data_IF_727829725374
#
_entry.id   IF_727829725374
#
_cell.length_a   1.000
_cell.length_b   1.000
_cell.length_c   1.000
_cell.angle_alpha   90.00
_cell.angle_beta   90.00
_cell.angle_gamma   90.00
#
_symmetry.space_group_name_H-M   'P 1'
#
loop_
_entity.id
_entity.type
_entity.pdbx_description
1 polymer ?
2 non-polymer ?
3 water ?
#
# COMPACT_ATOMS: atom_id res chain seq x y z
N UNK A 2 8.94 0.63 31.23
CA UNK A 2 8.14 1.03 30.07
C UNK A 2 6.95 0.10 29.87
N UNK A 3 5.79 0.67 29.53
CA UNK A 3 4.62 -0.12 29.16
C UNK A 3 4.75 -0.49 27.69
N UNK A 4 4.81 -1.79 27.40
CA UNK A 4 5.10 -2.28 26.04
C UNK A 4 4.07 -1.83 24.99
N UNK A 5 4.55 -1.58 23.79
CA UNK A 5 3.72 -1.09 22.69
C UNK A 5 2.61 -2.09 22.34
N UNK A 6 1.46 -1.56 21.91
CA UNK A 6 0.38 -2.41 21.39
C UNK A 6 0.68 -2.81 19.95
N UNK A 7 -0.17 -3.65 19.40
CA UNK A 7 -0.03 -4.12 18.01
C UNK A 7 -1.16 -3.54 17.17
N UNK A 8 -0.81 -3.13 15.95
CA UNK A 8 -1.72 -2.43 15.07
C UNK A 8 -1.81 -3.17 13.73
N UNK A 9 -3.02 -3.31 13.20
CA UNK A 9 -3.18 -3.90 11.87
C UNK A 9 -4.43 -3.36 11.19
N UNK A 10 -4.55 -3.65 9.89
CA UNK A 10 -5.71 -3.21 9.12
C UNK A 10 -6.42 -4.41 8.50
N UNK A 11 -7.75 -4.34 8.44
CA UNK A 11 -8.55 -5.35 7.75
C UNK A 11 -9.40 -4.64 6.70
N UNK A 12 -9.35 -5.11 5.44
CA UNK A 12 -8.68 -6.34 5.01
C UNK A 12 -7.17 -6.22 4.92
N UNK A 13 -6.65 -4.99 4.88
CA UNK A 13 -5.23 -4.82 4.73
C UNK A 13 -4.82 -3.39 4.51
N UNK A 14 -3.58 -3.20 4.09
CA UNK A 14 -3.02 -1.87 4.02
C UNK A 14 -3.05 -1.28 2.63
N UNK A 15 -3.79 -1.91 1.72
CA UNK A 15 -3.96 -1.35 0.36
C UNK A 15 -5.44 -1.35 -0.05
N UNK A 16 -6.01 -0.15 -0.10
CA UNK A 16 -7.45 0.02 -0.20
C UNK A 16 -7.79 0.96 -1.34
N UNK A 17 -8.73 0.56 -2.19
CA UNK A 17 -9.14 1.42 -3.30
C UNK A 17 -10.05 2.54 -2.79
N UNK A 18 -9.98 3.70 -3.44
CA UNK A 18 -10.84 4.82 -3.11
C UNK A 18 -12.28 4.34 -3.00
N UNK A 19 -12.97 4.71 -1.93
CA UNK A 19 -14.37 4.41 -1.76
C UNK A 19 -14.67 3.08 -1.07
N UNK A 20 -13.63 2.29 -0.83
CA UNK A 20 -13.81 1.02 -0.15
C UNK A 20 -13.53 1.14 1.35
N UNK A 21 -13.94 0.11 2.10
CA UNK A 21 -13.87 0.15 3.55
C UNK A 21 -12.60 -0.48 4.10
N UNK A 22 -12.11 0.06 5.21
CA UNK A 22 -11.00 -0.54 5.95
C UNK A 22 -11.19 -0.24 7.44
N UNK A 23 -10.77 -1.18 8.27
CA UNK A 23 -10.83 -0.98 9.71
C UNK A 23 -9.43 -1.14 10.26
N UNK A 24 -9.01 -0.18 11.08
CA UNK A 24 -7.74 -0.28 11.77
C UNK A 24 -7.99 -0.80 13.18
N UNK A 25 -7.25 -1.84 13.55
CA UNK A 25 -7.40 -2.48 14.85
C UNK A 25 -6.14 -2.32 15.68
N UNK A 26 -6.31 -1.93 16.94
CA UNK A 26 -5.19 -1.83 17.86
C UNK A 26 -5.43 -2.71 19.08
N UNK A 27 -4.47 -3.56 19.39
CA UNK A 27 -4.62 -4.49 20.49
C UNK A 27 -3.54 -4.26 21.54
N UNK A 28 -3.97 -3.89 22.75
CA UNK A 28 -3.07 -3.69 23.86
C UNK A 28 -3.20 -4.84 24.84
N UNK A 29 -3.78 -4.57 26.01
CA UNK A 29 -4.07 -5.59 27.00
C UNK A 29 -5.41 -5.30 27.67
N UNK A 30 -5.84 -6.19 28.54
CA UNK A 30 -7.11 -6.00 29.25
C UNK A 30 -7.03 -4.85 30.25
N UNK A 31 -5.83 -4.37 30.52
CA UNK A 31 -5.62 -3.26 31.45
C UNK A 31 -5.76 -1.90 30.76
N UNK A 32 -5.91 -1.92 29.44
CA UNK A 32 -6.05 -0.68 28.67
C UNK A 32 -7.30 0.09 29.06
N UNK A 33 -7.13 1.39 29.31
CA UNK A 33 -8.25 2.25 29.70
C UNK A 33 -8.62 3.19 28.57
N UNK A 34 -7.71 3.34 27.61
CA UNK A 34 -7.87 4.33 26.56
C UNK A 34 -6.88 4.05 25.42
N UNK A 35 -7.37 4.02 24.19
CA UNK A 35 -6.51 3.87 23.02
C UNK A 35 -6.48 5.17 22.23
N UNK A 36 -5.34 5.48 21.64
CA UNK A 36 -5.22 6.65 20.76
C UNK A 36 -4.46 6.29 19.51
N UNK A 37 -4.81 6.95 18.41
CA UNK A 37 -4.17 6.71 17.14
C UNK A 37 -3.64 8.07 16.66
N UNK A 38 -2.36 8.12 16.30
CA UNK A 38 -1.81 9.28 15.63
C UNK A 38 -1.69 8.95 14.15
N UNK A 39 -2.05 9.90 13.29
CA UNK A 39 -1.75 9.76 11.86
C UNK A 39 -0.60 10.69 11.54
N UNK A 40 0.38 10.18 10.78
CA UNK A 40 1.56 10.96 10.47
C UNK A 40 1.17 12.29 9.80
N UNK A 41 1.68 13.39 10.36
CA UNK A 41 1.43 14.76 9.88
C UNK A 41 0.05 15.34 10.19
N UNK A 42 -0.77 14.59 10.94
CA UNK A 42 -2.05 15.11 11.42
C UNK A 42 -1.93 15.61 12.86
N UNK A 43 -2.79 16.56 13.24
CA UNK A 43 -2.85 16.93 14.66
C UNK A 43 -3.13 15.71 15.51
N UNK A 44 -2.52 15.64 16.69
CA UNK A 44 -2.65 14.50 17.59
C UNK A 44 -3.67 14.74 18.71
N UNK A 45 -4.43 13.72 19.10
CA UNK A 45 -4.48 12.42 18.42
C UNK A 45 -5.43 12.50 17.23
N UNK A 46 -5.25 11.61 16.26
CA UNK A 46 -6.13 11.55 15.10
C UNK A 46 -7.49 10.97 15.49
N UNK A 47 -7.46 9.97 16.37
CA UNK A 47 -8.68 9.43 16.95
C UNK A 47 -8.37 8.85 18.32
N UNK A 48 -9.42 8.54 19.07
CA UNK A 48 -9.25 8.00 20.41
C UNK A 48 -10.45 7.14 20.73
N UNK A 49 -10.26 6.16 21.60
CA UNK A 49 -11.35 5.29 21.98
C UNK A 49 -11.24 4.84 23.43
N UNK A 50 -12.26 5.16 24.22
CA UNK A 50 -12.41 4.57 25.54
C UNK A 50 -12.88 3.14 25.32
N UNK A 51 -11.93 2.19 25.37
CA UNK A 51 -12.13 0.84 24.84
C UNK A 51 -13.42 0.17 25.32
N UNK A 52 -14.19 -0.37 24.38
CA UNK A 52 -15.32 -1.25 24.70
C UNK A 52 -16.16 -1.68 23.49
N UNK A 53 -15.85 -2.82 22.86
CA UNK A 53 -14.65 -3.63 23.12
C UNK A 53 -14.82 -4.58 24.32
N UNK A 54 -13.77 -5.32 24.67
CA UNK A 54 -13.45 -5.83 26.01
C UNK A 54 -12.32 -5.10 26.76
N UNK A 55 -11.91 -3.93 26.25
CA UNK A 55 -10.68 -3.25 26.66
C UNK A 55 -9.43 -4.03 26.27
N UNK A 56 -9.60 -5.05 25.43
CA UNK A 56 -8.49 -5.77 24.82
C UNK A 56 -8.05 -5.18 23.49
N UNK A 57 -9.00 -4.67 22.73
CA UNK A 57 -8.69 -4.02 21.47
C UNK A 57 -9.61 -2.84 21.15
N UNK A 58 -9.17 -1.99 20.24
CA UNK A 58 -9.94 -0.83 19.83
C UNK A 58 -10.09 -0.89 18.32
N UNK A 59 -11.26 -0.46 17.84
CA UNK A 59 -11.54 -0.46 16.41
C UNK A 59 -11.67 0.96 15.88
N UNK A 60 -10.97 1.25 14.79
CA UNK A 60 -11.04 2.55 14.14
C UNK A 60 -11.50 2.34 12.69
N UNK A 61 -12.76 2.64 12.41
CA UNK A 61 -13.36 2.33 11.12
C UNK A 61 -13.24 3.46 10.11
N UNK A 62 -12.90 3.09 8.88
CA UNK A 62 -12.88 4.00 7.74
C UNK A 62 -13.81 3.43 6.68
N UNK A 63 -15.09 3.79 6.75
CA UNK A 63 -16.16 3.26 5.91
C UNK A 63 -15.91 3.49 4.42
N UNK A 64 -15.33 4.63 4.08
CA UNK A 64 -15.12 4.98 2.69
C UNK A 64 -13.74 5.64 2.51
N UNK A 65 -12.81 4.88 1.96
CA UNK A 65 -11.44 5.34 1.82
C UNK A 65 -11.32 6.56 0.92
N UNK A 66 -10.51 7.53 1.35
CA UNK A 66 -10.14 8.65 0.49
C UNK A 66 -8.68 8.99 0.72
N UNK A 67 -8.17 9.93 -0.07
CA UNK A 67 -6.77 10.34 0.05
C UNK A 67 -6.44 10.88 1.43
N UNK A 68 -7.45 11.37 2.15
CA UNK A 68 -7.24 11.92 3.49
C UNK A 68 -6.87 10.86 4.51
N UNK A 69 -7.00 9.59 4.13
CA UNK A 69 -6.73 8.49 5.04
C UNK A 69 -5.46 7.73 4.72
N UNK A 70 -4.86 8.00 3.57
CA UNK A 70 -3.62 7.33 3.18
C UNK A 70 -2.42 7.91 3.94
N UNK A 71 -1.48 7.05 4.30
CA UNK A 71 -0.31 7.48 5.03
C UNK A 71 0.07 6.46 6.10
N UNK A 72 0.53 6.95 7.25
CA UNK A 72 0.94 6.06 8.34
C UNK A 72 0.21 6.37 9.64
N UNK A 73 0.01 5.34 10.45
CA UNK A 73 -0.66 5.46 11.75
C UNK A 73 0.16 4.77 12.83
N UNK A 74 0.11 5.30 14.05
CA UNK A 74 0.71 4.68 15.23
C UNK A 74 -0.34 4.63 16.33
N UNK A 75 -0.37 3.54 17.08
CA UNK A 75 -1.29 3.42 18.21
C UNK A 75 -0.55 3.43 19.55
N UNK A 76 -1.12 4.10 20.55
CA UNK A 76 -0.60 4.05 21.90
C UNK A 76 -1.77 4.00 22.86
N UNK A 77 -1.58 3.41 24.03
CA UNK A 77 -2.69 3.28 24.96
C UNK A 77 -2.26 3.59 26.39
N UNK A 78 -3.24 3.90 27.22
CA UNK A 78 -2.98 4.20 28.62
C UNK A 78 -3.57 3.11 29.51
N UNK A 79 -2.76 2.62 30.45
CA UNK A 79 -3.22 1.72 31.49
C UNK A 79 -3.10 2.46 32.81
N UNK A 80 -3.50 1.83 33.93
CA UNK A 80 -3.35 2.49 35.23
C UNK A 80 -1.92 2.90 35.54
N UNK A 81 -0.96 2.24 34.89
CA UNK A 81 0.45 2.53 35.12
C UNK A 81 0.91 3.79 34.38
N UNK A 82 0.34 4.03 33.21
CA UNK A 82 0.73 5.17 32.40
C UNK A 82 0.54 4.90 30.92
N UNK A 83 1.23 5.67 30.09
CA UNK A 83 1.13 5.54 28.64
C UNK A 83 2.12 4.52 28.09
N UNK A 84 1.70 3.82 27.04
CA UNK A 84 2.53 2.80 26.42
C UNK A 84 3.50 3.41 25.42
N UNK A 85 4.50 2.64 25.04
CA UNK A 85 5.31 2.96 23.87
C UNK A 85 4.38 2.88 22.66
N UNK A 86 4.72 3.61 21.60
CA UNK A 86 3.86 3.55 20.40
C UNK A 86 4.08 2.26 19.61
N UNK A 87 3.00 1.80 18.96
CA UNK A 87 3.10 0.66 18.05
C UNK A 87 4.05 0.98 16.90
N UNK A 88 4.56 -0.06 16.26
CA UNK A 88 5.21 0.11 14.97
C UNK A 88 4.21 0.83 14.06
N UNK A 89 4.72 1.67 13.15
CA UNK A 89 3.79 2.39 12.28
C UNK A 89 3.09 1.44 11.32
N UNK A 90 1.85 1.77 10.98
CA UNK A 90 1.09 1.02 9.98
C UNK A 90 0.91 1.87 8.73
N UNK A 91 1.34 1.36 7.59
CA UNK A 91 1.16 2.05 6.34
C UNK A 91 -0.19 1.71 5.73
N UNK A 92 -0.94 2.75 5.38
CA UNK A 92 -2.21 2.55 4.70
C UNK A 92 -2.12 3.19 3.31
N UNK A 93 -2.11 2.33 2.29
CA UNK A 93 -1.93 2.75 0.91
C UNK A 93 -3.27 2.82 0.21
N UNK A 94 -3.53 3.91 -0.51
CA UNK A 94 -4.74 3.99 -1.32
C UNK A 94 -4.44 3.89 -2.80
N UNK A 95 -5.24 3.12 -3.51
CA UNK A 95 -5.18 3.13 -4.97
C UNK A 95 -6.35 3.96 -5.50
N UNK A 96 -6.17 4.54 -6.69
CA UNK A 96 -7.20 5.35 -7.29
C UNK A 96 -7.03 6.86 -7.14
N UNK A 97 -5.84 7.30 -6.73
CA UNK A 97 -5.55 8.72 -6.62
C UNK A 97 -5.34 9.37 -7.97
N UNK A 98 -5.00 8.56 -8.97
CA UNK A 98 -4.75 9.02 -10.33
C UNK A 98 -5.37 8.04 -11.31
N UNK A 99 -5.54 8.46 -12.55
CA UNK A 99 -6.08 7.57 -13.58
C UNK A 99 -5.19 6.36 -13.76
N UNK A 100 -5.74 5.26 -14.24
CA UNK A 100 -4.91 4.07 -14.39
C UNK A 100 -3.88 4.26 -15.49
N UNK A 101 -2.66 3.75 -15.27
CA UNK A 101 -1.62 3.75 -16.30
C UNK A 101 -1.91 2.61 -17.26
N UNK A 102 -1.20 2.59 -18.39
CA UNK A 102 -1.28 1.44 -19.27
C UNK A 102 -0.05 0.58 -19.08
N UNK A 103 -0.21 -0.72 -19.26
CA UNK A 103 0.90 -1.64 -19.16
C UNK A 103 0.93 -2.53 -20.39
N UNK A 104 2.05 -2.50 -21.10
CA UNK A 104 2.19 -3.35 -22.28
C UNK A 104 3.56 -4.01 -22.32
N UNK A 105 3.70 -5.01 -23.18
CA UNK A 105 4.96 -5.74 -23.31
C UNK A 105 5.57 -5.52 -24.69
N UNK A 106 6.88 -5.28 -24.70
CA UNK A 106 7.62 -5.05 -25.94
C UNK A 106 8.66 -6.16 -26.10
N UNK A 107 8.65 -6.84 -27.25
CA UNK A 107 7.77 -6.60 -28.40
C UNK A 107 6.40 -7.25 -28.28
N UNK A 108 6.21 -8.14 -27.31
CA UNK A 108 4.96 -8.87 -27.18
C UNK A 108 4.87 -9.54 -25.81
N UNK A 109 3.64 -9.74 -25.30
CA UNK A 109 3.47 -10.46 -24.03
C UNK A 109 3.68 -11.96 -24.23
N UNK A 110 3.78 -12.38 -25.48
CA UNK A 110 4.10 -13.77 -25.79
C UNK A 110 5.61 -13.89 -25.96
N UNK A 111 6.26 -14.52 -24.98
CA UNK A 111 7.72 -14.57 -24.93
C UNK A 111 8.26 -16.00 -25.06
N UNK A 112 9.29 -16.16 -25.88
CA UNK A 112 10.02 -17.42 -25.98
C UNK A 112 11.00 -17.53 -24.82
N UNK A 113 10.98 -18.67 -24.13
CA UNK A 113 11.84 -18.88 -22.98
C UNK A 113 13.31 -18.59 -23.31
N UNK A 114 13.95 -17.79 -22.47
CA UNK A 114 15.36 -17.46 -22.65
C UNK A 114 15.57 -16.10 -23.28
N UNK A 115 14.53 -15.54 -23.88
CA UNK A 115 14.63 -14.24 -24.53
C UNK A 115 14.30 -13.13 -23.54
N UNK A 116 14.22 -11.89 -24.03
CA UNK A 116 13.93 -10.77 -23.16
C UNK A 116 12.65 -10.05 -23.54
N UNK A 117 12.11 -9.31 -22.59
CA UNK A 117 10.93 -8.50 -22.83
C UNK A 117 11.04 -7.27 -21.96
N UNK A 118 10.44 -6.17 -22.40
CA UNK A 118 10.41 -4.97 -21.58
C UNK A 118 8.96 -4.63 -21.32
N UNK A 119 8.59 -4.50 -20.05
CA UNK A 119 7.25 -4.06 -19.72
C UNK A 119 7.24 -2.54 -19.60
N UNK A 120 6.25 -1.91 -20.22
CA UNK A 120 6.17 -0.47 -20.33
C UNK A 120 4.93 0.03 -19.60
N UNK A 121 5.13 0.90 -18.63
CA UNK A 121 4.03 1.47 -17.85
C UNK A 121 3.94 2.95 -18.20
N UNK A 122 2.77 3.40 -18.65
CA UNK A 122 2.61 4.76 -19.14
C UNK A 122 1.49 5.53 -18.44
N UNK A 123 1.75 6.80 -18.14
CA UNK A 123 0.79 7.63 -17.42
C UNK A 123 0.49 8.95 -18.12
N UNK A 124 -0.79 9.33 -18.14
CA UNK A 124 -1.17 10.64 -18.68
C UNK A 124 -0.61 11.76 -17.82
N UNK A 125 -0.76 11.64 -16.51
CA UNK A 125 -0.23 12.64 -15.60
C UNK A 125 1.26 12.41 -15.40
N UNK A 126 2.04 13.48 -15.22
CA UNK A 126 3.47 13.32 -14.93
C UNK A 126 3.63 12.56 -13.61
N UNK A 127 4.50 11.56 -13.61
CA UNK A 127 4.73 10.71 -12.44
C UNK A 127 6.21 10.41 -12.33
N UNK A 128 6.70 10.25 -11.10
CA UNK A 128 8.11 9.98 -10.91
C UNK A 128 8.38 8.58 -10.35
N UNK A 129 7.33 7.89 -9.95
CA UNK A 129 7.47 6.55 -9.39
C UNK A 129 6.50 5.59 -10.07
N UNK A 130 7.02 4.46 -10.53
CA UNK A 130 6.20 3.42 -11.13
C UNK A 130 6.49 2.08 -10.45
N UNK A 131 5.43 1.31 -10.20
CA UNK A 131 5.57 0.02 -9.53
C UNK A 131 5.01 -1.08 -10.41
N UNK A 132 5.79 -2.13 -10.62
CA UNK A 132 5.35 -3.27 -11.40
C UNK A 132 5.15 -4.46 -10.47
N UNK A 133 3.91 -4.94 -10.41
CA UNK A 133 3.56 -6.01 -9.48
C UNK A 133 3.09 -7.24 -10.21
N UNK A 134 3.56 -8.40 -9.78
CA UNK A 134 3.07 -9.66 -10.32
C UNK A 134 1.90 -10.14 -9.48
N UNK A 135 1.16 -11.10 -10.03
CA UNK A 135 0.07 -11.74 -9.32
C UNK A 135 0.53 -12.20 -7.94
N UNK A 136 -0.38 -12.15 -6.98
CA UNK A 136 -0.12 -12.61 -5.61
C UNK A 136 0.76 -11.67 -4.80
N UNK A 137 1.16 -10.55 -5.42
CA UNK A 137 1.85 -9.50 -4.69
C UNK A 137 0.80 -8.62 -4.01
N UNK A 138 0.75 -8.67 -2.68
CA UNK A 138 -0.30 -7.97 -1.94
C UNK A 138 0.12 -6.56 -1.53
N UNK A 139 1.41 -6.28 -1.59
CA UNK A 139 1.94 -5.00 -1.14
C UNK A 139 2.69 -4.28 -2.25
N UNK A 140 1.99 -3.45 -3.02
CA UNK A 140 2.57 -2.78 -4.18
C UNK A 140 3.82 -1.96 -3.86
N UNK A 141 3.93 -1.42 -2.65
CA UNK A 141 5.10 -0.62 -2.31
C UNK A 141 6.37 -1.46 -2.29
N UNK A 142 6.20 -2.77 -2.21
CA UNK A 142 7.33 -3.70 -2.16
C UNK A 142 7.61 -4.32 -3.52
N UNK A 143 6.82 -3.95 -4.52
CA UNK A 143 7.02 -4.46 -5.88
C UNK A 143 8.23 -3.82 -6.56
N UNK A 144 8.59 -4.33 -7.73
CA UNK A 144 9.66 -3.73 -8.51
C UNK A 144 9.36 -2.26 -8.76
N UNK A 145 10.34 -1.40 -8.50
CA UNK A 145 10.11 0.04 -8.52
C UNK A 145 11.03 0.75 -9.48
N UNK A 146 10.46 1.65 -10.28
CA UNK A 146 11.24 2.55 -11.13
C UNK A 146 11.07 3.97 -10.60
N UNK A 147 12.15 4.53 -10.06
CA UNK A 147 12.10 5.88 -9.48
C UNK A 147 12.91 6.86 -10.33
N UNK A 148 12.38 8.06 -10.48
CA UNK A 148 13.04 9.09 -11.28
C UNK A 148 13.03 10.41 -10.56
N UNK A 149 14.04 11.24 -10.80
CA UNK A 149 14.05 12.58 -10.25
C UNK A 149 13.04 13.42 -11.00
N UNK A 150 13.26 13.55 -12.31
CA UNK A 150 12.35 14.30 -13.17
C UNK A 150 11.06 13.51 -13.39
N UNK A 151 9.93 14.24 -13.45
CA UNK A 151 8.66 13.63 -13.82
C UNK A 151 8.74 12.98 -15.20
N UNK A 152 7.99 11.89 -15.37
CA UNK A 152 8.01 11.08 -16.58
C UNK A 152 6.58 10.75 -16.99
N UNK A 153 6.41 10.25 -18.21
CA UNK A 153 5.12 9.72 -18.61
C UNK A 153 5.19 8.23 -18.88
N UNK A 154 6.35 7.64 -18.60
CA UNK A 154 6.50 6.20 -18.71
C UNK A 154 7.70 5.70 -17.93
N UNK A 155 7.66 4.42 -17.61
CA UNK A 155 8.82 3.73 -17.05
C UNK A 155 8.96 2.40 -17.77
N UNK A 156 10.21 1.99 -17.98
CA UNK A 156 10.48 0.70 -18.59
C UNK A 156 10.97 -0.27 -17.53
N UNK A 157 10.49 -1.51 -17.63
CA UNK A 157 10.93 -2.59 -16.76
C UNK A 157 11.51 -3.72 -17.62
N UNK A 158 12.82 -3.65 -17.91
CA UNK A 158 13.44 -4.71 -18.70
C UNK A 158 13.45 -6.02 -17.93
N UNK A 159 13.09 -7.11 -18.60
CA UNK A 159 13.10 -8.43 -17.98
C UNK A 159 13.91 -9.41 -18.82
N UNK A 160 14.96 -9.95 -18.21
CA UNK A 160 15.86 -10.87 -18.91
C UNK A 160 16.61 -11.72 -17.90
N UNK A 161 16.74 -13.03 -18.17
CA UNK A 161 16.02 -13.70 -19.26
C UNK A 161 14.60 -13.97 -18.81
N UNK A 162 13.69 -14.21 -19.75
CA UNK A 162 12.33 -14.56 -19.39
C UNK A 162 12.16 -16.07 -19.52
N UNK A 163 11.87 -16.72 -18.40
CA UNK A 163 11.65 -18.16 -18.42
C UNK A 163 10.29 -18.50 -17.81
N UNK A 164 9.99 -19.79 -17.74
CA UNK A 164 8.69 -20.25 -17.25
C UNK A 164 8.23 -19.53 -15.99
N UNK A 165 9.14 -19.34 -15.05
CA UNK A 165 8.79 -18.75 -13.75
C UNK A 165 8.20 -17.35 -13.87
N UNK A 166 8.53 -16.64 -14.94
CA UNK A 166 8.06 -15.27 -15.13
C UNK A 166 6.64 -15.18 -15.70
N UNK A 167 6.10 -16.30 -16.14
CA UNK A 167 4.76 -16.33 -16.67
C UNK A 167 3.75 -15.92 -15.61
N UNK A 168 2.71 -15.20 -16.03
CA UNK A 168 1.68 -14.78 -15.11
C UNK A 168 1.13 -13.39 -15.41
N UNK A 169 0.35 -12.87 -14.48
CA UNK A 169 -0.36 -11.62 -14.69
C UNK A 169 0.30 -10.45 -13.94
N UNK A 170 0.53 -9.36 -14.66
CA UNK A 170 1.18 -8.18 -14.08
C UNK A 170 0.25 -6.96 -14.11
N UNK A 171 0.45 -6.07 -13.15
CA UNK A 171 -0.22 -4.77 -13.15
C UNK A 171 0.79 -3.72 -12.73
N UNK A 172 0.61 -2.49 -13.20
CA UNK A 172 1.49 -1.41 -12.74
C UNK A 172 0.71 -0.25 -12.12
N UNK A 173 1.42 0.52 -11.29
CA UNK A 173 0.84 1.66 -10.60
C UNK A 173 1.79 2.83 -10.81
N UNK A 174 1.26 4.05 -10.81
CA UNK A 174 2.12 5.23 -10.83
C UNK A 174 1.86 6.06 -9.58
N UNK A 175 2.82 6.88 -9.22
CA UNK A 175 2.68 7.74 -8.05
C UNK A 175 3.74 8.82 -8.06
N UNK A 176 3.64 9.73 -7.10
CA UNK A 176 4.74 10.63 -6.79
C UNK A 176 5.38 10.15 -5.50
N UNK A 177 6.71 10.01 -5.53
CA UNK A 177 7.45 9.56 -4.37
C UNK A 177 7.22 10.40 -3.12
N UNK A 178 6.91 11.68 -3.31
CA UNK A 178 6.68 12.59 -2.18
C UNK A 178 5.32 12.35 -1.54
N UNK A 179 4.47 11.57 -2.20
CA UNK A 179 3.22 11.11 -1.59
C UNK A 179 3.02 9.64 -1.94
N UNK A 180 3.97 8.82 -1.52
CA UNK A 180 4.08 7.46 -2.04
C UNK A 180 3.01 6.47 -1.54
N UNK A 181 2.15 6.92 -0.62
CA UNK A 181 1.04 6.09 -0.17
C UNK A 181 -0.22 6.32 -1.03
N UNK A 182 -0.12 7.22 -1.99
CA UNK A 182 -1.21 7.50 -2.92
C UNK A 182 -0.84 6.97 -4.28
N UNK A 183 -1.45 5.87 -4.68
CA UNK A 183 -1.16 5.26 -5.97
C UNK A 183 -2.29 5.50 -6.96
N UNK A 184 -1.94 5.42 -8.25
CA UNK A 184 -2.93 5.39 -9.31
C UNK A 184 -3.86 4.18 -9.14
N UNK A 185 -4.97 4.17 -9.87
CA UNK A 185 -5.69 2.93 -10.06
C UNK A 185 -4.70 1.96 -10.70
N UNK A 186 -4.85 0.66 -10.41
CA UNK A 186 -3.96 -0.28 -11.09
C UNK A 186 -4.23 -0.31 -12.59
N UNK A 187 -3.20 -0.57 -13.39
CA UNK A 187 -3.41 -0.73 -14.81
C UNK A 187 -4.26 -1.97 -15.05
N UNK A 188 -4.84 -2.07 -16.23
CA UNK A 188 -5.47 -3.32 -16.63
C UNK A 188 -4.38 -4.40 -16.59
N UNK A 189 -4.78 -5.65 -16.33
CA UNK A 189 -3.80 -6.74 -16.23
C UNK A 189 -3.14 -7.09 -17.56
N UNK A 190 -1.85 -7.41 -17.50
CA UNK A 190 -1.11 -7.88 -18.66
C UNK A 190 -0.65 -9.31 -18.37
N UNK A 191 -1.06 -10.25 -19.21
CA UNK A 191 -0.65 -11.63 -19.02
C UNK A 191 0.59 -11.95 -19.85
N UNK A 192 1.67 -12.28 -19.16
CA UNK A 192 2.90 -12.71 -19.81
C UNK A 192 2.81 -14.21 -20.04
N UNK A 193 2.92 -14.63 -21.28
CA UNK A 193 2.83 -16.05 -21.62
C UNK A 193 4.16 -16.54 -22.18
N UNK A 194 4.77 -17.48 -21.48
CA UNK A 194 6.09 -17.97 -21.85
C UNK A 194 6.01 -19.32 -22.56
N UNK A 195 6.68 -19.43 -23.69
CA UNK A 195 6.75 -20.67 -24.44
C UNK A 195 8.18 -21.20 -24.47
X LIG B 1 -2.07 16.51 -14.54
X LIG B 1 -2.39 15.37 -15.40
X LIG B 1 -1.42 17.54 -15.36
X LIG B 1 -3.29 17.05 -13.96
X LIG B 1 -1.17 16.08 -13.47
X LIG C 1 16.17 11.14 -13.80
X LIG C 1 15.48 10.62 -14.99
X LIG C 1 17.57 11.39 -14.14
X LIG C 1 15.54 12.39 -13.39
X LIG C 1 16.10 10.17 -12.73
X LIG D 1 3.86 -9.37 -0.94
X LIG D 1 2.67 -10.21 -1.15
X LIG D 1 5.04 -10.04 -1.49
X LIG D 1 3.65 -8.09 -1.59
X LIG D 1 4.06 -9.17 0.50
#
# INVERSE_FOLDING_TARGET
GPLPKPTLWAEPGSVISWGNSVTIWCQGTLEAREYRLDKEESPAPWDRQNPLEPKNKARFSIPSMTEDYAGRYRCYYRSPVGWSQPSDPLELVMTGAYSKPTLSALPSPLVTSGKSVTLLCQSRSPMDTFLLCKERAAHPLLCLRSEHGAQQHQAEFPMSPVTSVHGGTYRCFSSHGFSHYLLSHPSDPLELIVSG
SO4 S O1 O2 O3 O4
SO4 S O1 O2 O3 O4
SO4 S O1 O2 O3 O4
#
